data_IF_277058716455
#
_entry.id   IF_277058716455
#
_cell.length_a   1.000
_cell.length_b   1.000
_cell.length_c   1.000
_cell.angle_alpha   90.00
_cell.angle_beta   90.00
_cell.angle_gamma   90.00
#
_symmetry.space_group_name_H-M   'P 1'
#
loop_
_entity.id
_entity.type
_entity.pdbx_description
1 polymer ?
#
# COMPACT_ATOMS: atom_id res chain seq x y z
N UNK A 1 -8.88 38.10 -34.04
CA UNK A 1 -7.78 37.69 -33.24
C UNK A 1 -8.62 36.11 -32.34
N UNK A 2 -7.87 35.20 -33.37
CA UNK A 2 -7.98 34.27 -31.84
C UNK A 2 -8.92 33.48 -30.92
N UNK A 3 -9.92 32.75 -30.99
CA UNK A 3 -10.87 31.92 -30.03
C UNK A 3 -9.67 31.02 -29.64
N UNK A 4 -9.34 30.68 -28.27
CA UNK A 4 -8.93 29.47 -27.19
C UNK A 4 -9.96 28.72 -27.18
N UNK A 5 -10.09 27.49 -27.30
CA UNK A 5 -10.98 26.94 -26.75
C UNK A 5 -9.84 25.76 -25.64
N UNK A 6 -9.91 26.01 -24.61
CA UNK A 6 -9.68 25.18 -23.26
C UNK A 6 -10.27 23.89 -23.77
N UNK A 7 -9.93 22.89 -23.98
CA UNK A 7 -9.89 21.17 -24.29
C UNK A 7 -10.30 20.82 -22.81
N UNK A 8 -11.35 20.57 -22.40
CA UNK A 8 -11.23 19.54 -21.26
C UNK A 8 -11.00 18.26 -21.69
N UNK A 9 -9.91 17.55 -21.11
CA UNK A 9 -9.29 16.52 -21.25
C UNK A 9 -10.02 15.98 -19.90
N UNK A 10 -11.29 15.01 -20.71
CA UNK A 10 -11.48 14.18 -19.31
C UNK A 10 -10.31 13.16 -19.04
N UNK A 11 -9.33 13.31 -18.35
CA UNK A 11 -8.63 12.26 -17.51
C UNK A 11 -9.50 11.44 -17.02
N UNK A 12 -9.96 9.99 -17.80
CA UNK A 12 -10.88 9.18 -16.76
C UNK A 12 -9.85 8.37 -15.88
N UNK A 13 -9.85 9.30 -14.57
CA UNK A 13 -8.66 9.04 -13.62
C UNK A 13 -9.40 7.57 -12.90
N UNK A 14 -9.44 5.92 -13.30
CA UNK A 14 -9.79 5.04 -12.39
C UNK A 14 -8.97 5.08 -11.24
N UNK A 15 -9.31 5.93 -10.41
CA UNK A 15 -9.18 6.22 -8.77
C UNK A 15 -9.39 4.42 -8.41
N UNK A 16 -7.83 4.42 -8.30
CA UNK A 16 -7.46 2.79 -7.69
C UNK A 16 -7.61 3.49 -6.05
N UNK A 17 -8.95 3.29 -5.84
CA UNK A 17 -9.19 3.07 -4.13
C UNK A 17 -8.24 2.34 -3.62
N UNK A 18 -7.54 3.22 -2.66
CA UNK A 18 -6.35 3.04 -2.09
C UNK A 18 -7.56 2.46 -0.66
N UNK A 19 -6.90 1.35 0.08
CA UNK A 19 -7.16 1.00 1.28
C UNK A 19 -6.20 1.35 2.56
N UNK A 20 -6.53 2.39 3.27
CA UNK A 20 -5.77 2.90 4.53
C UNK A 20 -6.14 1.66 5.81
N UNK A 21 -4.66 0.95 5.67
CA UNK A 21 -4.13 0.00 7.07
C UNK A 21 -3.54 0.30 8.23
N UNK A 22 -2.94 1.44 7.87
CA UNK A 22 -2.41 2.16 8.95
C UNK A 22 -2.60 3.87 8.68
N UNK A 23 -2.56 4.68 9.49
CA UNK A 23 -2.44 6.26 9.47
C UNK A 23 -2.19 6.95 10.76
N UNK A 24 -1.09 7.82 10.73
CA UNK A 24 -0.66 8.44 11.98
C UNK A 24 -0.09 9.77 11.34
N UNK A 25 -0.33 11.08 11.93
CA UNK A 25 0.19 12.22 11.91
C UNK A 25 0.52 12.67 13.17
N UNK A 26 0.33 12.26 13.99
CA UNK A 26 1.12 12.68 15.29
C UNK A 26 0.68 13.96 15.99
N UNK A 27 -0.55 14.61 15.08
CA UNK A 27 -1.21 15.89 15.86
C UNK A 27 -2.52 16.18 16.74
N UNK A 28 -2.28 14.60 17.59
CA UNK A 28 -3.18 14.23 18.73
C UNK A 28 -2.81 14.87 19.82
N UNK A 29 -3.46 15.02 20.98
CA UNK A 29 -3.68 15.71 22.31
C UNK A 29 -2.66 14.98 22.77
N UNK A 30 -2.47 13.35 22.55
CA UNK A 30 -1.59 12.65 23.63
C UNK A 30 -0.28 11.84 22.71
N UNK A 31 0.65 11.41 23.56
CA UNK A 31 2.00 10.96 22.89
C UNK A 31 2.11 9.97 23.92
N UNK A 32 2.57 8.68 23.22
CA UNK A 32 2.20 8.23 21.86
C UNK A 32 0.66 7.81 21.47
N UNK A 33 0.15 8.11 20.35
CA UNK A 33 -1.15 8.06 19.62
C UNK A 33 -1.82 6.52 20.64
N UNK A 34 -3.17 6.62 20.66
CA UNK A 34 -3.83 5.12 21.19
C UNK A 34 -3.50 4.10 20.23
N UNK A 35 -2.86 3.18 20.56
CA UNK A 35 -2.46 1.84 20.82
C UNK A 35 -1.34 1.61 20.01
N UNK A 36 0.02 3.02 19.65
CA UNK A 36 1.03 2.68 19.73
C UNK A 36 2.04 3.07 20.67
N UNK A 37 2.95 2.16 20.75
CA UNK A 37 3.62 2.05 22.04
C UNK A 37 5.40 2.04 22.11
N UNK A 38 5.74 2.25 23.41
CA UNK A 38 7.26 2.99 23.18
C UNK A 38 7.89 2.50 24.72
N UNK A 39 9.21 2.05 24.13
CA UNK A 39 10.28 1.95 25.11
C UNK A 39 11.24 2.51 24.78
N UNK A 40 12.35 2.58 25.74
CA UNK A 40 13.73 3.45 25.56
C UNK A 40 14.12 2.64 26.63
N UNK A 41 15.61 2.27 26.89
CA UNK A 41 17.11 2.19 27.40
C UNK A 41 17.11 3.21 28.60
N UNK A 42 16.92 4.42 27.89
CA UNK A 42 16.99 5.82 28.41
C UNK A 42 15.46 6.15 28.76
N UNK A 43 15.00 6.19 30.20
CA UNK A 43 13.79 6.86 30.26
C UNK A 43 13.64 8.11 30.12
N UNK A 44 14.75 8.90 30.23
CA UNK A 44 14.77 10.57 29.98
C UNK A 44 14.84 11.52 28.52
N UNK A 45 14.42 9.86 27.41
CA UNK A 45 14.68 10.23 26.11
C UNK A 45 14.20 9.50 25.55
N UNK A 46 12.37 9.10 26.00
CA UNK A 46 11.46 8.29 24.68
C UNK A 46 11.48 9.06 23.40
N UNK A 47 10.98 8.53 22.40
CA UNK A 47 10.12 8.75 21.42
C UNK A 47 9.15 9.78 22.14
N UNK A 48 9.06 11.08 21.10
CA UNK A 48 7.83 12.24 22.10
C UNK A 48 7.07 12.88 20.95
N UNK A 49 5.96 13.40 21.16
CA UNK A 49 5.88 14.83 19.95
C UNK A 49 6.85 15.45 20.02
N UNK A 50 6.76 16.58 18.86
CA UNK A 50 7.57 17.69 19.19
C UNK A 50 6.83 19.01 19.49
N UNK A 51 7.45 19.99 20.37
CA UNK A 51 8.44 20.43 19.63
C UNK A 51 9.22 19.61 20.89
N UNK A 52 11.04 19.08 20.30
CA UNK A 52 11.70 18.75 21.43
C UNK A 52 12.19 19.53 22.07
N UNK A 53 12.50 19.04 23.31
CA UNK A 53 13.00 19.85 24.37
C UNK A 53 14.34 20.88 24.18
N UNK A 54 15.44 19.95 23.76
CA UNK A 54 16.92 20.45 23.45
C UNK A 54 17.46 20.71 22.08
N UNK A 55 16.66 19.57 21.04
CA UNK A 55 16.84 20.49 19.57
C UNK A 55 15.51 20.82 18.84
N UNK A 56 15.86 22.23 19.38
CA UNK A 56 14.43 23.08 19.46
C UNK A 56 14.19 23.76 18.03
N UNK A 57 15.21 23.08 17.19
CA UNK A 57 14.90 23.80 16.08
C UNK A 57 13.36 23.26 15.01
N UNK A 58 13.03 23.99 14.46
CA UNK A 58 11.44 24.21 13.81
C UNK A 58 11.21 22.49 12.85
N UNK A 59 12.61 22.17 12.37
CA UNK A 59 12.62 21.25 11.27
C UNK A 59 12.46 19.88 11.68
N UNK A 60 12.43 19.33 13.11
CA UNK A 60 11.76 17.93 13.51
C UNK A 60 10.48 18.45 13.22
N UNK A 61 9.77 19.16 13.52
CA UNK A 61 8.11 19.46 12.76
C UNK A 61 7.72 19.11 11.81
N UNK A 62 7.92 18.18 10.72
CA UNK A 62 7.60 17.63 9.51
C UNK A 62 6.46 18.62 8.95
N UNK A 63 5.49 18.01 9.57
CA UNK A 63 3.94 18.24 8.72
C UNK A 63 2.93 18.46 9.89
N UNK A 64 1.99 19.28 9.72
CA UNK A 64 1.16 20.05 10.92
C UNK A 64 1.59 20.76 11.75
N UNK A 65 1.19 20.22 13.27
CA UNK A 65 2.09 21.47 14.11
C UNK A 65 3.01 20.14 15.42
N UNK A 66 2.34 18.77 14.94
CA UNK A 66 3.58 17.77 15.77
C UNK A 66 3.90 16.79 14.98
N UNK A 67 5.35 16.27 15.42
CA UNK A 67 5.82 14.75 14.74
C UNK A 67 6.11 13.89 15.66
N UNK A 68 6.67 12.70 15.39
CA UNK A 68 7.17 12.39 16.88
C UNK A 68 8.76 12.34 16.26
N UNK A 69 9.48 12.44 17.54
CA UNK A 69 10.81 12.19 17.05
C UNK A 69 11.77 12.08 18.60
N UNK A 70 12.48 11.78 18.50
CA UNK A 70 13.63 11.81 19.74
C UNK A 70 14.56 13.03 19.35
N UNK A 71 14.82 13.24 20.61
CA UNK A 71 15.68 14.60 21.08
C UNK A 71 17.19 14.27 21.50
N UNK A 72 18.54 14.66 21.20
CA UNK A 72 19.78 14.56 21.81
C UNK A 72 19.67 14.65 23.21
N UNK A 73 20.97 13.04 22.89
CA UNK A 73 21.16 12.40 24.35
C UNK A 73 22.64 11.69 24.47
N UNK A 74 23.65 12.68 25.21
CA UNK A 74 25.06 12.00 25.85
C UNK A 74 24.99 10.54 26.27
N UNK A 75 23.96 9.82 26.76
CA UNK A 75 23.84 8.32 26.71
C UNK A 75 23.99 7.69 26.12
N UNK A 76 23.65 6.39 26.06
CA UNK A 76 23.46 5.21 25.06
C UNK A 76 21.88 5.42 24.81
N UNK A 77 21.36 5.42 24.12
CA UNK A 77 19.60 4.77 23.80
C UNK A 77 19.57 4.05 22.75
N UNK A 78 18.23 3.00 22.89
CA UNK A 78 17.86 2.50 22.06
C UNK A 78 16.24 2.57 22.56
N UNK A 79 15.86 3.24 21.39
CA UNK A 79 14.11 3.65 21.80
C UNK A 79 13.44 3.42 20.26
N UNK A 80 12.64 2.68 20.65
CA UNK A 80 11.71 2.30 19.82
C UNK A 80 9.92 2.85 19.82
N UNK A 81 9.45 3.17 18.70
CA UNK A 81 7.86 3.83 18.37
C UNK A 81 7.52 2.83 17.61
N UNK A 82 6.50 1.77 18.23
CA UNK A 82 5.98 0.99 17.72
C UNK A 82 4.01 0.97 17.55
N UNK A 83 3.62 0.76 16.04
CA UNK A 83 2.95 0.57 15.67
C UNK A 83 2.08 -0.25 16.10
N UNK A 84 0.53 0.33 16.80
CA UNK A 84 -0.68 -1.05 16.92
C UNK A 84 -0.52 -1.92 15.91
N UNK A 85 -1.01 -3.29 15.84
CA UNK A 85 -1.58 -4.60 15.14
C UNK A 85 -1.87 -3.78 13.82
N UNK A 86 -2.03 -4.45 12.67
CA UNK A 86 -2.58 -3.90 11.36
C UNK A 86 -2.58 -5.06 10.73
N UNK A 87 -3.46 -5.54 9.97
CA UNK A 87 -3.49 -6.65 9.04
C UNK A 87 -3.62 -6.45 6.98
N UNK A 88 -1.84 -7.51 6.77
CA UNK A 88 -1.84 -7.68 5.53
C UNK A 88 -2.74 -8.75 5.20
N UNK A 89 -3.57 -8.93 4.89
CA UNK A 89 -4.93 -10.19 4.69
C UNK A 89 -5.80 -9.79 3.60
N UNK A 90 -5.19 -10.06 2.18
CA UNK A 90 -6.03 -9.45 1.33
C UNK A 90 -5.77 -7.78 0.99
N UNK A 91 -4.52 -7.61 1.59
CA UNK A 91 -4.06 -6.18 0.51
C UNK A 91 -3.48 -6.73 -0.35
N UNK A 92 -3.33 -5.95 -1.63
CA UNK A 92 -2.93 -5.99 -2.84
C UNK A 92 -2.08 -4.65 -2.69
N UNK A 93 -0.23 -5.04 -2.90
CA UNK A 93 0.49 -3.97 -3.26
C UNK A 93 0.97 -3.08 -2.05
N UNK A 94 0.47 -3.95 -0.57
CA UNK A 94 0.82 -2.76 0.15
C UNK A 94 2.48 -1.80 0.48
N UNK A 95 1.79 -0.70 0.42
CA UNK A 95 3.13 0.17 0.90
C UNK A 95 3.28 0.76 2.38
N UNK A 96 4.12 0.54 2.67
CA UNK A 96 4.75 1.47 4.24
C UNK A 96 4.99 3.04 3.37
N UNK A 97 4.83 3.99 3.74
CA UNK A 97 4.69 5.80 3.14
C UNK A 97 5.32 6.14 5.27
N UNK A 98 5.85 7.31 5.11
CA UNK A 98 6.53 7.89 6.18
C UNK A 98 7.39 9.14 5.38
N UNK A 99 7.50 10.09 6.54
CA UNK A 99 8.35 11.25 5.85
C UNK A 99 9.45 11.05 7.47
N UNK A 100 11.03 11.07 6.92
CA UNK A 100 11.90 11.35 7.93
C UNK A 100 13.13 12.88 7.71
N UNK A 101 13.36 13.15 9.13
CA UNK A 101 14.70 13.86 9.19
C UNK A 101 15.60 13.71 10.11
N UNK A 102 16.52 13.70 10.19
CA UNK A 102 17.54 13.26 10.86
C UNK A 102 18.87 14.44 10.94
N UNK A 103 19.34 14.60 12.14
CA UNK A 103 20.81 15.37 12.44
C UNK A 103 21.64 14.86 11.62
N UNK A 104 22.06 16.05 10.17
CA UNK A 104 22.68 15.22 9.15
C UNK A 104 24.43 14.88 9.80
N UNK A 105 24.84 15.49 10.38
CA UNK A 105 26.17 15.68 11.39
C UNK A 105 26.58 14.40 11.72
N UNK A 106 25.67 14.54 12.76
CA UNK A 106 25.86 13.10 13.58
C UNK A 106 24.92 11.99 13.23
N UNK A 107 24.01 11.71 12.42
CA UNK A 107 23.45 10.85 12.34
C UNK A 107 24.03 10.31 10.40
N UNK A 108 24.58 11.36 9.98
CA UNK A 108 24.51 10.17 8.57
C UNK A 108 26.64 10.65 8.18
N UNK A 109 26.93 11.98 8.41
CA UNK A 109 28.18 12.16 7.98
C UNK A 109 29.20 11.21 9.21
N UNK A 110 29.10 11.78 10.34
CA UNK A 110 30.12 10.69 11.36
C UNK A 110 29.07 9.10 11.86
N UNK A 111 28.04 9.02 11.67
CA UNK A 111 27.26 7.73 11.35
C UNK A 111 27.17 7.40 12.94
N UNK A 112 27.00 8.11 14.06
CA UNK A 112 26.94 8.13 15.87
C UNK A 112 25.82 7.14 15.95
N UNK A 113 25.17 7.30 15.13
CA UNK A 113 23.81 6.56 15.78
C UNK A 113 22.89 5.53 14.94
N UNK A 114 21.90 4.82 14.89
CA UNK A 114 21.10 4.48 13.74
C UNK A 114 19.54 4.75 14.11
N UNK A 115 18.96 4.62 12.95
CA UNK A 115 17.29 5.02 12.37
C UNK A 115 16.87 4.13 11.73
N UNK A 116 16.48 2.75 12.29
CA UNK A 116 15.95 1.96 11.23
C UNK A 116 14.56 1.65 11.52
N UNK A 117 13.23 1.69 10.45
CA UNK A 117 12.55 0.57 10.21
C UNK A 117 12.38 -0.72 10.45
N UNK A 118 11.21 -1.05 10.67
CA UNK A 118 11.55 -3.10 11.44
C UNK A 118 9.99 -3.19 10.92
N UNK A 119 10.09 -4.22 10.84
CA UNK A 119 8.31 -5.04 10.53
C UNK A 119 8.47 -6.71 11.24
N UNK A 120 7.57 -6.72 12.16
CA UNK A 120 7.31 -7.73 12.83
C UNK A 120 5.96 -8.57 12.31
N UNK A 121 6.07 -10.35 12.05
CA UNK A 121 4.50 -10.62 11.59
C UNK A 121 4.19 -11.49 12.60
N UNK A 122 4.61 -11.33 13.90
CA UNK A 122 4.24 -12.39 15.04
C UNK A 122 4.22 -11.37 16.54
N UNK A 123 3.60 -10.59 15.88
CA UNK A 123 3.10 -9.23 17.04
C UNK A 123 4.59 -9.03 18.19
N UNK A 124 5.52 -8.78 17.41
CA UNK A 124 6.67 -8.08 18.12
C UNK A 124 7.36 -8.90 18.62
N UNK A 125 7.72 -10.05 18.43
CA UNK A 125 8.25 -11.34 18.74
C UNK A 125 10.00 -11.12 18.66
N UNK A 126 9.89 -11.29 16.54
CA UNK A 126 10.79 -11.00 16.20
C UNK A 126 10.58 -9.87 15.33
N UNK A 127 11.51 -9.57 14.82
CA UNK A 127 11.72 -8.02 14.24
C UNK A 127 12.87 -8.52 12.38
N UNK A 128 12.73 -7.97 11.31
CA UNK A 128 13.18 -7.83 10.31
C UNK A 128 13.07 -6.39 9.52
N UNK A 129 14.44 -5.85 9.40
CA UNK A 129 14.49 -4.91 8.93
C UNK A 129 13.89 -4.21 7.34
N UNK A 130 13.24 -3.07 7.15
CA UNK A 130 12.74 -2.67 6.09
C UNK A 130 13.72 -1.33 5.80
N UNK A 131 14.16 -0.56 6.38
CA UNK A 131 14.89 0.65 5.49
C UNK A 131 15.79 1.20 6.49
N UNK A 132 16.90 1.67 6.36
CA UNK A 132 18.07 2.54 7.37
C UNK A 132 18.57 3.37 6.57
N UNK A 133 18.25 4.52 6.93
CA UNK A 133 19.00 5.98 7.04
C UNK A 133 19.90 5.88 6.45
N UNK A 134 21.00 5.36 6.48
CA UNK A 134 22.26 5.18 5.84
C UNK A 134 22.03 4.87 4.36
N UNK A 135 21.10 3.69 3.99
CA UNK A 135 20.88 3.78 3.08
C UNK A 135 19.97 4.96 1.89
N UNK A 136 19.16 5.65 2.94
CA UNK A 136 18.51 6.59 2.10
C UNK A 136 19.03 7.95 1.47
N UNK A 137 18.49 7.88 0.36
CA UNK A 137 19.46 9.04 -0.82
C UNK A 137 18.19 10.24 -0.40
N UNK A 138 19.35 11.52 -0.56
CA UNK A 138 18.58 13.28 -0.09
C UNK A 138 18.95 13.57 0.68
N UNK A 139 19.64 13.09 1.51
CA UNK A 139 20.60 13.68 2.30
C UNK A 139 21.38 14.73 2.23
N UNK A 140 21.65 15.63 2.21
CA UNK A 140 22.45 17.08 1.42
C UNK A 140 22.91 18.13 2.49
N UNK A 141 24.21 18.15 2.50
CA UNK A 141 25.07 19.03 2.94
C UNK A 141 24.87 20.18 1.88
N UNK A 142 24.79 21.56 2.56
CA UNK A 142 24.30 23.00 1.56
C UNK A 142 26.30 23.65 1.74
N UNK A 143 27.15 22.76 2.48
CA UNK A 143 28.28 23.11 1.47
C UNK A 143 29.38 24.78 2.13
N UNK A 144 28.43 25.03 3.53
CA UNK A 144 28.99 26.52 4.04
C UNK A 144 29.63 26.27 5.22
N UNK A 145 29.80 25.34 5.68
CA UNK A 145 30.79 24.83 6.46
C UNK A 145 30.48 25.50 7.92
N UNK A 146 28.88 25.84 7.43
CA UNK A 146 27.95 25.63 8.96
C UNK A 146 27.12 24.41 9.15
N UNK A 147 27.21 23.43 10.03
CA UNK A 147 27.24 22.55 10.44
C UNK A 147 25.19 23.06 11.30
N UNK A 148 25.03 24.28 11.57
CA UNK A 148 24.06 24.19 11.67
C UNK A 148 22.62 24.85 11.12
N UNK A 149 23.53 24.78 9.56
CA UNK A 149 22.78 25.77 8.69
C UNK A 149 22.04 23.61 7.82
N UNK A 150 23.61 23.26 7.34
CA UNK A 150 23.13 21.90 6.85
C UNK A 150 21.93 21.20 6.93
N UNK A 151 21.03 21.04 5.46
CA UNK A 151 19.91 21.21 5.83
C UNK A 151 19.34 19.97 5.79
N UNK A 152 18.05 20.01 6.81
CA UNK A 152 17.48 19.21 7.53
C UNK A 152 16.11 19.22 6.95
N UNK A 153 16.12 18.59 4.83
CA UNK A 153 14.62 18.20 4.23
C UNK A 153 14.12 16.98 4.88
N UNK A 154 12.85 17.22 5.25
CA UNK A 154 11.98 16.05 5.55
C UNK A 154 11.64 14.51 4.03
N UNK A 155 12.33 13.69 4.13
CA UNK A 155 12.50 12.66 2.99
C UNK A 155 11.59 12.01 3.20
N UNK A 156 10.79 12.14 1.93
CA UNK A 156 9.51 10.92 1.93
C UNK A 156 10.09 9.44 1.42
N UNK A 157 9.93 8.70 2.36
CA UNK A 157 10.47 7.52 2.46
C UNK A 157 9.24 6.04 1.41
N UNK A 158 9.21 5.76 1.40
CA UNK A 158 8.20 4.37 0.86
C UNK A 158 9.13 3.37 0.50
N UNK A 159 8.41 1.98 1.29
CA UNK A 159 8.82 0.45 1.20
C UNK A 159 7.33 -0.31 0.78
N UNK A 160 8.22 -0.83 -0.15
CA UNK A 160 7.01 -2.24 -0.88
C UNK A 160 6.96 -3.39 0.27
N UNK A 161 5.76 -3.53 0.85
CA UNK A 161 5.39 -4.77 2.06
C UNK A 161 4.91 -5.87 1.21
N UNK A 162 5.43 -5.85 -0.17
CA UNK A 162 4.46 -7.22 -0.88
C UNK A 162 4.41 -8.67 -0.46
N UNK A 163 5.77 -8.70 -0.25
CA UNK A 163 6.54 -9.90 0.72
C UNK A 163 5.58 -10.09 1.96
N UNK A 164 5.10 -9.11 2.42
CA UNK A 164 4.38 -9.59 3.75
C UNK A 164 2.65 -10.17 3.52
N UNK A 165 2.26 -10.13 2.24
CA UNK A 165 0.66 -10.59 2.17
C UNK A 165 0.43 -11.67 2.79
N UNK A 166 -0.94 -11.96 3.19
CA UNK A 166 -1.19 -12.54 3.75
C UNK A 166 -0.85 -12.46 5.37
N UNK A 167 0.01 -12.08 6.21
CA UNK A 167 0.20 -11.65 7.32
C UNK A 167 -0.80 -11.00 8.17
N UNK A 168 -1.75 -11.76 9.32
CA UNK A 168 -2.46 -10.92 10.10
C UNK A 168 -2.50 -10.06 10.88
N UNK A 169 -1.01 -10.16 11.92
CA UNK A 169 -1.16 -9.41 12.54
C UNK A 169 0.94 -8.85 12.90
N UNK A 170 0.42 -8.11 11.65
CA UNK A 170 1.96 -7.13 11.31
C UNK A 170 1.61 -6.02 12.36
N UNK A 171 3.26 -5.16 12.59
CA UNK A 171 3.50 -4.18 13.43
C UNK A 171 4.82 -3.87 12.73
N UNK A 172 4.97 -2.50 12.40
CA UNK A 172 6.13 -1.69 12.21
C UNK A 172 6.95 -1.01 13.72
N UNK A 173 8.03 -1.14 13.41
CA UNK A 173 8.54 0.19 14.39
C UNK A 173 9.81 0.79 14.03
N UNK A 174 9.45 1.78 14.41
CA UNK A 174 10.99 2.85 14.36
C UNK A 174 11.93 2.91 15.54
N UNK A 175 13.25 2.36 15.12
CA UNK A 175 13.97 1.94 16.45
C UNK A 175 15.07 3.01 15.88
N UNK A 176 15.63 3.81 17.04
CA UNK A 176 16.73 4.61 16.93
C UNK A 176 17.64 3.97 17.92
N UNK A 177 18.98 3.72 17.99
CA UNK A 177 20.05 3.39 18.17
C UNK A 177 21.22 3.90 18.66
N UNK A 178 21.93 4.55 19.44
CA UNK A 178 23.29 5.73 19.38
C UNK A 178 23.38 6.13 20.61
N UNK A 179 24.39 6.80 20.48
CA UNK A 179 25.15 7.28 21.96
C UNK A 179 25.92 8.56 21.70
N UNK A 180 25.40 10.08 22.11
CA UNK A 180 25.63 10.90 21.45
C UNK A 180 25.53 11.59 20.27
N UNK A 181 24.51 11.11 19.87
CA UNK A 181 23.61 11.53 18.32
C UNK A 181 22.80 12.32 18.73
N UNK A 182 22.54 12.97 17.18
CA UNK A 182 21.28 14.13 16.66
C UNK A 182 20.33 13.86 17.18
N UNK A 183 19.15 14.66 16.95
CA UNK A 183 17.70 14.19 17.05
C UNK A 183 17.11 13.98 15.75
N UNK A 184 16.02 13.02 15.81
CA UNK A 184 15.83 12.47 14.58
C UNK A 184 13.61 12.78 14.60
N UNK A 185 13.51 12.89 13.74
CA UNK A 185 12.09 12.64 13.75
C UNK A 185 11.31 12.22 12.56
N UNK A 186 10.08 11.63 12.61
CA UNK A 186 9.03 10.81 11.71
C UNK A 186 7.43 11.26 11.54
N UNK A 187 7.15 11.61 10.23
CA UNK A 187 5.87 11.90 10.40
C UNK A 187 5.12 11.31 9.19
N UNK A 188 3.52 11.23 8.73
CA UNK A 188 3.01 10.82 7.82
C UNK A 188 3.12 9.41 7.91
N UNK A 189 3.01 8.56 8.88
CA UNK A 189 3.07 7.23 8.78
C UNK A 189 1.97 6.66 8.33
N UNK A 190 2.11 5.89 7.39
CA UNK A 190 1.12 4.94 6.35
C UNK A 190 1.06 4.29 5.87
N UNK A 191 0.61 2.92 5.75
CA UNK A 191 -0.10 1.97 5.34
C UNK A 191 -0.91 1.95 4.33
N UNK A 192 -0.25 1.76 2.67
CA UNK A 192 -1.88 1.82 1.68
C UNK A 192 -1.56 0.68 1.31
N UNK A 193 -2.68 0.17 0.99
CA UNK A 193 -3.05 -1.23 -0.32
C UNK A 193 -3.79 -0.84 -1.35
N UNK A 194 -3.67 -1.31 -2.08
CA UNK A 194 -5.00 -1.17 -3.06
C UNK A 194 -5.89 -2.22 -2.87
N UNK A 195 -7.30 -2.01 -2.73
CA UNK A 195 -8.72 -3.04 -2.52
C UNK A 195 -8.62 -3.88 -3.84
N UNK A 196 -8.74 -4.79 -3.19
CA UNK A 196 -9.11 -5.97 -4.57
C UNK A 196 -10.07 -5.64 -5.00
N UNK A 197 -10.27 -4.87 -6.39
CA UNK A 197 -11.39 -4.51 -7.23
C UNK A 197 -11.51 -5.74 -7.73
N UNK A 198 -12.49 -6.24 -7.98
CA UNK A 198 -12.82 -7.45 -9.45
C UNK A 198 -12.78 -6.35 -10.22
N UNK A 199 -11.99 -6.45 -11.19
CA UNK A 199 -12.17 -6.00 -12.46
C UNK A 199 -13.61 -5.84 -12.96
N UNK A 200 -14.28 -4.73 -12.49
CA UNK A 200 -15.83 -4.61 -13.81
C UNK A 200 -15.92 -5.08 -14.77
N UNK A 201 -16.01 -5.95 -15.16
CA UNK A 201 -15.98 -6.31 -16.56
C UNK A 201 -16.65 -5.29 -17.51
N UNK A 202 -15.71 -4.43 -18.16
CA UNK A 202 -16.59 -3.15 -18.60
C UNK A 202 -17.34 -3.70 -19.51
N UNK A 203 -18.65 -3.42 -19.19
CA UNK A 203 -20.13 -4.61 -19.84
C UNK A 203 -19.80 -4.40 -21.60
N UNK A 204 -19.37 -6.01 -21.58
CA UNK A 204 -18.79 -6.16 -23.02
C UNK A 204 -20.03 -6.11 -23.66
N UNK A 205 -20.08 -5.21 -25.44
CA UNK A 205 -21.56 -5.41 -25.95
C UNK A 205 -21.96 -7.40 -26.14
N UNK A 206 -21.38 -8.00 -25.96
CA UNK A 206 -21.70 -9.51 -25.63
C UNK A 206 -23.05 -9.59 -24.46
N UNK A 207 -23.68 -10.45 -24.89
CA UNK A 207 -25.22 -10.99 -25.12
C UNK A 207 -24.93 -12.02 -25.74
N UNK A 208 -25.76 -13.02 -24.51
CA UNK A 208 -26.45 -14.54 -24.29
C UNK A 208 -27.47 -15.00 -24.27
N UNK A 209 -28.14 -15.06 -25.23
CA UNK A 209 -29.66 -15.18 -25.40
C UNK A 209 -30.34 -15.79 -26.16
N UNK A 210 -31.59 -16.88 -26.50
CA UNK A 210 -32.06 -16.77 -24.46
C UNK A 210 -31.77 -17.27 -23.91
N UNK A 211 -31.97 -16.85 -21.94
CA UNK A 211 -31.84 -17.55 -21.28
C UNK A 211 -32.65 -17.36 -20.30
N UNK A 212 -33.43 -18.31 -19.84
CA UNK A 212 -33.92 -19.56 -19.79
C UNK A 212 -33.45 -19.93 -21.76
N UNK A 213 -32.95 -21.05 -22.54
CA UNK A 213 -33.05 -21.71 -23.19
C UNK A 213 -34.04 -23.09 -23.69
N UNK A 214 -34.40 -23.38 -24.85
CA UNK A 214 -35.02 -24.59 -24.96
C UNK A 214 -34.08 -25.23 -25.87
N UNK A 215 -32.73 -24.63 -26.02
CA UNK A 215 -31.31 -25.85 -26.78
C UNK A 215 -30.83 -24.83 -27.23
N UNK A 216 -30.55 -24.02 -28.12
CA UNK A 216 -30.10 -23.04 -29.19
C UNK A 216 -30.09 -21.62 -27.69
N UNK A 217 -28.79 -21.56 -28.34
CA UNK A 217 -27.93 -20.53 -27.68
C UNK A 217 -27.15 -19.36 -28.50
N UNK A 218 -27.61 -17.80 -28.31
CA UNK A 218 -26.94 -16.70 -29.38
C UNK A 218 -25.91 -16.42 -28.55
N UNK A 219 -24.91 -16.21 -28.92
CA UNK A 219 -23.63 -15.12 -28.53
C UNK A 219 -23.63 -14.41 -29.47
N UNK A 220 -24.37 -12.52 -29.17
CA UNK A 220 -24.63 -11.48 -29.90
C UNK A 220 -22.97 -11.06 -29.05
N UNK A 221 -21.87 -10.54 -29.56
CA UNK A 221 -20.66 -10.03 -29.62
C UNK A 221 -19.80 -8.93 -30.40
N UNK A 222 -19.24 -7.98 -30.14
CA UNK A 222 -18.29 -7.52 -31.49
C UNK A 222 -16.50 -7.60 -31.86
N UNK A 223 -16.95 -9.13 -30.21
CA UNK A 223 -15.57 -9.53 -30.55
C UNK A 223 -15.15 -10.84 -31.33
N UNK A 224 -14.18 -11.21 -31.42
CA UNK A 224 -14.04 -12.68 -32.43
C UNK A 224 -14.28 -13.77 -31.50
N UNK A 225 -14.76 -14.76 -31.47
CA UNK A 225 -15.06 -15.76 -30.50
C UNK A 225 -13.51 -16.80 -30.52
N UNK A 226 -12.80 -17.12 -29.81
CA UNK A 226 -11.81 -18.29 -29.75
C UNK A 226 -12.66 -19.34 -29.27
N UNK A 227 -13.39 -19.35 -28.40
CA UNK A 227 -13.80 -20.91 -28.35
C UNK A 227 -15.32 -20.29 -27.13
N UNK A 228 -16.52 -20.94 -27.63
CA UNK A 228 -17.82 -21.45 -26.61
C UNK A 228 -17.37 -22.47 -26.08
N UNK A 229 -17.27 -22.48 -24.92
CA UNK A 229 -17.19 -24.19 -23.61
C UNK A 229 -18.70 -24.18 -22.98
N UNK A 230 -19.09 -25.20 -23.08
CA UNK A 230 -20.32 -25.41 -21.86
C UNK A 230 -20.10 -26.46 -20.75
N UNK A 231 -19.89 -25.97 -19.92
CA UNK A 231 -19.63 -26.68 -18.68
C UNK A 231 -20.84 -27.46 -17.44
N UNK A 232 -20.85 -28.44 -17.03
CA UNK A 232 -21.44 -28.79 -15.77
C UNK A 232 -20.99 -27.80 -14.34
N UNK A 233 -21.99 -27.40 -13.16
CA UNK A 233 -21.24 -26.70 -12.23
C UNK A 233 -20.49 -27.76 -11.53
N UNK A 234 -19.48 -28.95 -12.05
CA UNK A 234 -18.57 -29.34 -11.42
C UNK A 234 -17.56 -28.81 -12.31
N UNK A 235 -17.23 -28.39 -12.87
CA UNK A 235 -16.50 -27.31 -14.29
C UNK A 235 -16.27 -28.53 -15.37
N UNK A 236 -17.13 -29.48 -15.40
CA UNK A 236 -16.35 -30.80 -16.50
C UNK A 236 -17.02 -30.11 -17.78
N UNK A 237 -16.33 -30.05 -18.60
CA UNK A 237 -16.43 -29.54 -20.35
C UNK A 237 -17.84 -30.50 -20.62
N UNK A 238 -18.77 -30.30 -21.42
CA UNK A 238 -19.67 -31.39 -21.96
C UNK A 238 -19.55 -31.08 -23.21
N UNK A 239 -19.49 -29.48 -23.48
CA UNK A 239 -19.13 -29.06 -24.64
C UNK A 239 -18.31 -28.17 -25.17
N UNK A 240 -18.03 -27.93 -26.55
CA UNK A 240 -16.48 -27.13 -26.93
C UNK A 240 -16.69 -26.77 -28.48
N UNK A 241 -17.15 -25.31 -28.88
CA UNK A 241 -17.06 -24.71 -29.94
C UNK A 241 -16.48 -23.16 -30.23
N UNK A 242 -16.50 -22.94 -31.33
CA UNK A 242 -15.88 -21.60 -32.04
C UNK A 242 -17.08 -21.01 -32.61
N UNK A 243 -18.21 -21.49 -32.83
CA UNK A 243 -19.27 -20.51 -32.84
C UNK A 243 -20.00 -19.96 -31.92
N UNK A 244 -20.91 -18.55 -32.71
CA UNK A 244 -21.36 -18.00 -31.86
C UNK A 244 -23.09 -18.41 -31.57
N UNK A 245 -23.10 -19.70 -32.57
CA UNK A 245 -24.30 -20.34 -31.65
C UNK A 245 -23.94 -22.00 -30.96
N UNK A 246 -24.69 -22.43 -29.82
CA UNK A 246 -24.09 -23.30 -29.33
C UNK A 246 -25.58 -23.99 -29.17
N UNK A 247 -25.78 -25.29 -29.26
CA UNK A 247 -26.81 -26.08 -29.39
C UNK A 247 -26.40 -27.08 -27.91
N UNK A 248 -27.26 -26.80 -27.39
CA UNK A 248 -27.13 -28.09 -25.79
C UNK A 248 -28.64 -28.39 -25.87
N UNK A 249 -29.75 -28.49 -26.79
CA UNK A 249 -30.80 -29.28 -26.90
C UNK A 249 -30.94 -30.93 -27.16
N UNK A 250 -29.50 -31.70 -26.94
CA UNK A 250 -29.49 -32.77 -26.23
C UNK A 250 -29.11 -33.01 -24.82
N UNK A 251 -28.89 -31.81 -24.30
CA UNK A 251 -28.79 -31.81 -22.33
C UNK A 251 -29.74 -32.64 -22.23
N UNK A 252 -29.71 -32.44 -20.88
CA UNK A 252 -30.79 -32.55 -19.76
C UNK A 252 -30.81 -31.39 -19.27
N UNK A 253 -32.48 -31.05 -18.90
CA UNK A 253 -32.65 -29.96 -18.06
C UNK A 253 -32.09 -29.67 -16.99
N UNK A 254 -31.46 -28.28 -16.79
CA UNK A 254 -30.83 -27.93 -15.90
C UNK A 254 -30.14 -26.56 -16.02
N UNK A 255 -29.08 -26.38 -14.89
CA UNK A 255 -28.33 -25.27 -14.93
C UNK A 255 -26.78 -25.56 -15.64
N UNK A 256 -25.95 -25.15 -16.66
CA UNK A 256 -24.77 -25.07 -16.89
C UNK A 256 -24.24 -23.25 -17.08
N UNK A 257 -22.90 -23.48 -17.28
CA UNK A 257 -22.22 -22.59 -17.73
C UNK A 257 -21.48 -22.38 -18.75
N UNK A 258 -22.20 -21.14 -19.48
CA UNK A 258 -21.36 -21.12 -20.95
C UNK A 258 -20.03 -19.95 -20.67
N UNK A 259 -18.65 -20.80 -20.91
CA UNK A 259 -17.27 -19.65 -21.11
C UNK A 259 -17.44 -19.23 -22.50
N UNK A 260 -17.12 -18.19 -22.69
CA UNK A 260 -16.73 -17.45 -24.37
C UNK A 260 -15.34 -16.50 -24.09
N UNK A 261 -14.44 -17.91 -24.84
CA UNK A 261 -13.08 -16.73 -24.77
C UNK A 261 -12.99 -16.31 -25.97
N UNK A 262 -12.62 -15.19 -26.03
CA UNK A 262 -12.44 -14.09 -27.66
C UNK A 262 -10.45 -14.15 -27.62
N UNK A 263 -10.76 -13.60 -29.42
CA UNK A 263 -9.01 -13.81 -29.99
C UNK A 263 -8.42 -12.71 -29.49
N UNK A 264 -8.70 -11.64 -28.23
CA UNK A 264 -7.99 -10.87 -27.40
C UNK A 264 -7.41 -11.22 -26.60
N UNK A 265 -7.83 -12.42 -26.02
CA UNK A 265 -7.08 -13.12 -24.72
C UNK A 265 -8.64 -12.98 -23.37
N UNK A 266 -9.59 -12.13 -23.99
CA UNK A 266 -10.76 -11.76 -22.87
C UNK A 266 -11.52 -12.90 -22.60
N UNK A 267 -12.24 -13.42 -21.64
CA UNK A 267 -13.55 -14.18 -21.83
C UNK A 267 -14.61 -13.59 -20.96
N UNK A 268 -15.83 -14.35 -20.84
CA UNK A 268 -17.28 -14.17 -20.30
C UNK A 268 -17.39 -15.90 -20.16
N UNK A 269 -17.58 -15.58 -18.82
CA UNK A 269 -18.97 -16.78 -18.66
C UNK A 269 -20.25 -16.04 -17.58
N UNK A 270 -21.23 -17.13 -18.29
CA UNK A 270 -22.37 -16.14 -18.08
C UNK A 270 -23.34 -17.88 -17.61
N UNK A 271 -24.45 -18.01 -16.13
CA UNK A 271 -24.74 -19.06 -16.38
C UNK A 271 -26.33 -19.16 -17.11
N UNK A 272 -26.13 -20.67 -17.91
CA UNK A 272 -27.64 -20.94 -18.48
C UNK A 272 -28.30 -21.51 -18.05
N UNK A 273 -29.67 -21.89 -18.29
CA UNK A 273 -30.80 -22.14 -17.64
C UNK A 273 -31.70 -22.86 -19.25
N UNK A 274 -30.64 -24.12 -18.81
CA UNK A 274 -31.68 -25.09 -19.96
C UNK A 274 -33.62 -25.90 -19.43
N UNK A 275 -34.28 -25.39 -20.23
CA UNK A 275 -35.94 -25.54 -20.26
C UNK A 275 -36.55 -26.82 -21.26
#
# INVERSE_FOLDING_TARGET
>A
MKKILLSLGILSCLSMNAQVLLSEGFEGATFPPTGWTINSTAATRPWQSTPLPVSTSTWFTISGAKSAGIDYLTQSNTANLITPSFSLVGATNPVLNFKVVVGWVYMIREDAGDLVAQISTNGGTTWTDLWNEDNQAGWSDDGDDDDATDTYQAIPVQINLSQYTGQANVQIRFRYVATDADAVAIDDVQVLAGTLSTKEVSKSKTSIYPNPTKGEINIKTDKKIKSSTVLDLSGKVLLQTSSEKVNISSFTKGTYLLKVEFADGTSKTEKIIKD
#
